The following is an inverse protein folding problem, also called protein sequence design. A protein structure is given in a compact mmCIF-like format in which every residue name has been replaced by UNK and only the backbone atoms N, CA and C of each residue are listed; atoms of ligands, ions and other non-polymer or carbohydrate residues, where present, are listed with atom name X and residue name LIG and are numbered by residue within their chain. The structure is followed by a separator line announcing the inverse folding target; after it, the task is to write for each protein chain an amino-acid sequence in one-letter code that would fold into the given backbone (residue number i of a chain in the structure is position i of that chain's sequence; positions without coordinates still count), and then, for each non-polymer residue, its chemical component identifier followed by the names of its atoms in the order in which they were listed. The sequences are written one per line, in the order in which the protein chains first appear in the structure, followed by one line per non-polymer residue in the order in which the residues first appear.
data_IF_991148571869
#
_entry.id   IF_991148571869
#
_cell.length_a   1.000
_cell.length_b   1.000
_cell.length_c   1.000
_cell.angle_alpha   90.00
_cell.angle_beta   90.00
_cell.angle_gamma   90.00
#
_symmetry.space_group_name_H-M   'P 1'
#
loop_
_entity.id
_entity.type
_entity.pdbx_description
1 polymer ?
#
# COMPACT_ATOMS: atom_id res chain seq x y z
N UNK A 1 0.15 10.38 -15.63
CA UNK A 1 0.13 10.53 -14.28
C UNK A 1 -0.79 11.37 -13.89
N UNK A 2 -1.68 11.03 -12.92
CA UNK A 2 -2.90 12.39 -12.03
C UNK A 2 -3.75 12.64 -12.56
N UNK A 3 -4.13 13.38 -12.56
CA UNK A 3 -5.30 13.89 -13.62
C UNK A 3 -5.40 13.89 -15.27
N UNK A 4 -3.93 13.67 -15.71
CA UNK A 4 -3.80 13.44 -17.13
C UNK A 4 -4.40 11.78 -17.83
N UNK A 5 -4.16 10.86 -16.43
CA UNK A 5 -4.88 9.74 -16.45
C UNK A 5 -6.27 9.47 -15.58
N UNK A 6 -6.56 9.92 -14.79
CA UNK A 6 -7.89 9.71 -13.88
C UNK A 6 -8.15 10.96 -13.13
N UNK A 7 -9.69 10.92 -13.26
CA UNK A 7 -10.39 12.17 -12.76
C UNK A 7 -11.02 11.77 -11.71
N UNK A 8 -11.33 12.39 -10.75
CA UNK A 8 -12.29 11.90 -9.74
C UNK A 8 -13.33 13.18 -8.84
N UNK A 9 -14.43 12.30 -8.53
CA UNK A 9 -15.34 13.34 -7.95
C UNK A 9 -14.55 14.16 -6.92
N UNK A 10 -14.64 15.27 -6.53
CA UNK A 10 -13.50 16.08 -5.40
C UNK A 10 -13.82 15.13 -3.57
N UNK A 11 -14.78 14.50 -3.90
CA UNK A 11 -14.94 13.69 -2.44
C UNK A 11 -14.07 12.34 -1.26
N UNK A 12 -13.88 12.80 -0.49
CA UNK A 12 -12.50 11.80 -0.33
C UNK A 12 -11.38 12.31 -0.34
N UNK A 13 -10.76 12.87 -0.98
CA UNK A 13 -9.25 13.44 -1.10
C UNK A 13 -8.84 12.41 -2.03
N UNK A 14 -9.38 11.74 -2.84
CA UNK A 14 -8.58 10.54 -3.54
C UNK A 14 -7.63 11.24 -4.92
N UNK A 15 -7.73 11.97 -5.33
CA UNK A 15 -7.32 12.70 -6.68
C UNK A 15 -5.73 13.23 -6.32
N UNK A 16 -5.48 13.91 -5.49
CA UNK A 16 -4.29 14.07 -5.52
C UNK A 16 -3.26 13.32 -4.89
N UNK A 17 -3.62 12.70 -3.57
CA UNK A 17 -3.34 11.39 -3.28
C UNK A 17 -3.28 10.47 -4.23
N UNK A 18 -4.05 10.01 -5.11
CA UNK A 18 -3.40 8.88 -6.20
C UNK A 18 -2.37 9.02 -7.35
N UNK A 19 -2.48 10.30 -7.66
CA UNK A 19 -1.43 11.38 -8.16
C UNK A 19 0.07 11.17 -7.68
N UNK A 20 0.05 11.23 -6.39
CA UNK A 20 1.13 11.08 -5.98
C UNK A 20 1.49 9.87 -5.26
N UNK A 21 0.70 8.76 -5.58
CA UNK A 21 1.21 7.63 -5.61
C UNK A 21 2.02 6.89 -6.98
N UNK A 22 1.02 7.33 -8.04
CA UNK A 22 0.89 7.12 -9.57
C UNK A 22 2.78 7.93 -9.83
N UNK A 23 3.11 8.84 -9.09
CA UNK A 23 4.43 9.67 -9.25
C UNK A 23 5.72 8.62 -8.49
N UNK A 24 4.94 8.29 -7.05
CA UNK A 24 5.76 7.85 -6.42
C UNK A 24 6.50 5.56 -7.35
N UNK A 25 4.96 5.20 -7.92
CA UNK A 25 5.35 4.08 -8.28
C UNK A 25 6.29 4.28 -10.10
N UNK A 26 5.91 5.81 -10.26
CA UNK A 26 6.60 5.45 -11.95
C UNK A 26 8.09 6.34 -11.39
N UNK A 27 8.53 6.69 -10.92
CA UNK A 27 9.68 7.72 -10.97
C UNK A 27 10.90 7.06 -10.51
N UNK A 28 10.53 5.53 -9.76
CA UNK A 28 11.70 4.64 -9.70
C UNK A 28 12.13 3.69 -10.48
N UNK A 29 10.65 3.37 -11.61
CA UNK A 29 11.11 2.56 -12.87
C UNK A 29 11.55 3.48 -13.93
N UNK A 30 10.95 4.77 -14.01
CA UNK A 30 12.14 5.68 -15.19
C UNK A 30 13.41 5.87 -14.78
N UNK A 31 13.86 5.72 -13.54
CA UNK A 31 15.07 5.89 -13.00
C UNK A 31 15.99 4.54 -13.76
N UNK A 32 15.01 3.56 -13.10
CA UNK A 32 16.01 2.51 -13.52
C UNK A 32 16.37 1.65 -15.21
N UNK A 33 15.03 2.66 -15.67
CA UNK A 33 15.23 2.43 -17.11
C UNK A 33 16.56 3.40 -17.66
N UNK A 34 16.57 5.04 -17.54
CA UNK A 34 17.49 5.55 -17.84
C UNK A 34 18.75 5.67 -17.53
N UNK A 35 18.50 4.80 -16.34
CA UNK A 35 20.23 4.42 -16.03
C UNK A 35 20.72 2.87 -16.48
N UNK A 36 20.08 2.30 -17.01
CA UNK A 36 20.32 0.97 -17.39
C UNK A 36 20.24 -0.11 -16.43
N UNK A 37 19.54 -0.13 -15.53
CA UNK A 37 19.38 -0.72 -14.60
C UNK A 37 18.55 -1.62 -14.70
N UNK A 38 17.36 -1.10 -15.52
CA UNK A 38 15.99 -2.10 -15.80
C UNK A 38 15.67 -2.11 -17.45
N UNK A 39 15.58 -3.43 -18.19
CA UNK A 39 14.76 -2.89 -19.44
C UNK A 39 13.80 -2.40 -19.89
N UNK A 40 13.46 -1.42 -20.79
CA UNK A 40 12.25 -0.66 -20.52
C UNK A 40 11.19 -1.29 -20.59
N UNK A 41 10.96 -2.55 -20.85
CA UNK A 41 9.71 -3.29 -20.15
C UNK A 41 9.10 -3.03 -18.93
N UNK A 42 10.42 -2.55 -18.20
CA UNK A 42 9.86 -2.42 -16.66
C UNK A 42 8.89 -1.03 -16.79
N UNK A 43 8.88 -0.07 -17.83
CA UNK A 43 7.89 0.88 -17.69
C UNK A 43 6.26 0.24 -17.96
N UNK A 44 5.99 -0.62 -19.36
CA UNK A 44 5.17 -1.76 -19.32
C UNK A 44 3.96 -2.02 -17.96
N UNK A 45 5.09 -1.84 -16.60
CA UNK A 45 4.11 -2.59 -15.68
C UNK A 45 3.30 -0.97 -14.96
N UNK A 46 3.96 -0.48 -14.91
CA UNK A 46 2.77 1.23 -14.35
C UNK A 46 1.46 0.76 -14.74
N UNK A 47 0.86 0.68 -15.89
CA UNK A 47 -0.33 1.00 -16.16
C UNK A 47 -1.15 -0.43 -15.49
N UNK A 48 -0.74 -1.63 -15.82
CA UNK A 48 -1.84 -2.99 -14.44
C UNK A 48 -1.53 -2.61 -13.14
N UNK A 49 -0.58 -1.88 -12.75
CA UNK A 49 -0.38 -1.90 -11.16
C UNK A 49 -1.38 -0.59 -11.08
N UNK A 50 -1.26 0.06 -11.38
CA UNK A 50 -1.83 2.03 -11.11
C UNK A 50 -3.55 2.36 -11.62
N UNK A 51 -3.77 1.59 -12.59
CA UNK A 51 -4.98 1.60 -13.03
C UNK A 51 -6.34 1.06 -11.89
N UNK A 52 -6.01 0.22 -11.98
CA UNK A 52 -6.93 -1.12 -11.17
C UNK A 52 -7.17 0.16 -9.89
N UNK A 53 -6.07 0.45 -8.98
CA UNK A 53 -5.93 1.05 -7.74
C UNK A 53 -6.75 2.44 -8.10
N UNK A 54 -6.65 3.20 -9.32
CA UNK A 54 -6.98 4.10 -9.78
C UNK A 54 -8.92 3.78 -10.01
N UNK A 55 -9.17 3.30 -10.36
CA UNK A 55 -10.65 2.99 -11.01
C UNK A 55 -11.46 2.55 -9.16
N UNK A 56 -10.67 1.78 -8.44
CA UNK A 56 -11.45 1.52 -6.75
C UNK A 56 -11.55 2.77 -6.24
N UNK A 57 -10.37 3.73 -6.67
CA UNK A 57 -10.35 4.99 -5.49
C UNK A 57 -11.79 5.88 -6.44
N UNK A 58 -11.86 5.99 -7.63
CA UNK A 58 -12.78 7.07 -8.10
C UNK A 58 -14.06 6.33 -8.16
N UNK A 59 -14.39 4.82 -8.40
CA UNK A 59 -15.71 4.37 -7.40
C UNK A 59 -16.32 4.49 -6.15
N UNK A 60 -14.95 4.48 -4.97
CA UNK A 60 -15.14 4.91 -3.80
C UNK A 60 -15.90 6.07 -3.83
N UNK A 61 -15.03 6.98 -4.29
CA UNK A 61 -15.25 9.10 -4.82
C UNK A 61 -16.51 9.34 -5.16
N UNK A 62 -16.76 8.35 -6.27
CA UNK A 62 -18.49 8.24 -6.95
C UNK A 62 -19.37 8.14 -6.03
N UNK A 63 -19.19 6.76 -4.80
CA UNK A 63 -19.90 6.11 -3.74
C UNK A 63 -20.13 7.31 -3.13
N UNK A 64 -19.30 8.11 -2.31
CA UNK A 64 -19.29 9.20 -1.49
C UNK A 64 -19.95 10.18 -1.56
N UNK A 65 -19.97 10.73 -3.17
CA UNK A 65 -20.47 12.08 -4.06
C UNK A 65 -21.82 11.53 -3.88
N UNK A 66 -22.45 10.43 -3.78
CA UNK A 66 -23.86 10.32 -3.68
C UNK A 66 -24.15 10.22 -2.58
N UNK A 67 -23.87 9.39 -1.74
CA UNK A 67 -24.33 9.58 0.11
C UNK A 67 -24.10 11.26 0.17
N UNK A 68 -23.57 12.06 -0.30
CA UNK A 68 -23.71 13.60 -0.01
C UNK A 68 -24.77 13.54 -0.02
N UNK A 69 -25.21 13.43 -1.31
CA UNK A 69 -26.58 14.17 -1.98
C UNK A 69 -27.62 13.64 -0.86
N UNK A 70 -27.88 12.63 -0.70
CA UNK A 70 -28.49 11.63 0.65
C UNK A 70 -28.98 13.07 1.61
N UNK A 71 -28.07 13.40 2.22
CA UNK A 71 -27.73 14.34 2.86
C UNK A 71 -28.51 15.81 2.66
N UNK A 72 -28.01 15.94 2.27
CA UNK A 72 -28.70 17.27 1.00
C UNK A 72 -30.25 17.10 0.89
N UNK A 73 -30.76 16.04 0.35
CA UNK A 73 -32.14 15.64 0.28
C UNK A 73 -33.13 15.26 1.42
N UNK A 74 -31.82 15.00 2.61
CA UNK A 74 -33.09 14.85 3.88
C UNK A 74 -32.90 16.34 5.00
N UNK A 75 -31.81 17.10 4.50
CA UNK A 75 -31.78 18.85 4.84
C UNK A 75 -33.57 19.54 4.69
N UNK A 76 -33.45 19.15 3.56
CA UNK A 76 -35.10 19.31 2.95
C UNK A 76 -36.37 19.08 3.55
N UNK A 77 -36.60 18.05 4.53
CA UNK A 77 -37.58 17.17 4.70
C UNK A 77 -37.34 17.05 6.44
N UNK A 78 -38.96 17.46 7.25
CA UNK A 78 -38.99 18.11 8.27
C UNK A 78 -38.54 16.62 9.42
N UNK A 79 -38.17 15.56 8.94
CA UNK A 79 -37.98 14.64 9.36
C UNK A 79 -36.59 14.19 9.62
N UNK A 80 -36.59 14.58 11.50
CA UNK A 80 -34.92 14.46 11.60
C UNK A 80 -34.34 13.45 11.69
N UNK A 81 -35.01 12.33 11.70
CA UNK A 81 -34.31 10.78 12.02
C UNK A 81 -34.05 10.32 10.45
N UNK A 82 -34.68 10.35 9.61
CA UNK A 82 -33.91 10.40 7.91
C UNK A 82 -32.38 11.21 7.60
N UNK A 83 -32.64 12.60 8.75
CA UNK A 83 -31.21 13.21 8.48
C UNK A 83 -30.11 12.35 9.22
N UNK A 84 -30.63 11.85 10.14
CA UNK A 84 -29.12 11.31 11.22
C UNK A 84 -29.39 10.26 10.70
N UNK A 85 -29.86 9.59 9.72
CA UNK A 85 -29.37 8.18 9.06
C UNK A 85 -28.52 8.64 7.85
N UNK A 86 -28.96 9.58 7.11
CA UNK A 86 -28.27 10.01 5.67
C UNK A 86 -26.51 10.59 6.60
N UNK A 87 -27.07 11.28 7.38
CA UNK A 87 -25.73 11.66 8.13
C UNK A 87 -24.47 10.06 8.57
N UNK A 88 -25.38 9.22 9.02
CA UNK A 88 -24.48 8.05 9.64
C UNK A 88 -23.93 7.41 8.36
N UNK A 89 -24.47 7.51 7.07
CA UNK A 89 -24.19 6.76 6.03
C UNK A 89 -22.74 7.46 5.79
N UNK A 90 -22.46 8.99 6.07
CA UNK A 90 -20.69 9.25 5.50
C UNK A 90 -19.70 8.50 6.05
N UNK A 91 -20.12 7.59 6.99
CA UNK A 91 -19.07 7.19 7.84
C UNK A 91 -17.59 6.64 7.04
N UNK A 92 -18.08 5.96 5.79
CA UNK A 92 -17.62 5.34 4.88
C UNK A 92 -16.47 6.70 4.04
N UNK A 93 -16.65 7.99 4.04
CA UNK A 93 -16.06 8.80 3.66
C UNK A 93 -15.13 9.59 4.55
N UNK A 94 -15.43 9.45 5.70
CA UNK A 94 -14.07 9.81 6.84
C UNK A 94 -12.97 8.74 6.91
N UNK A 95 -13.48 7.36 7.24
CA UNK A 95 -12.93 6.39 7.63
C UNK A 95 -12.45 5.21 6.45
N UNK A 96 -11.97 5.71 5.34
CA UNK A 96 -10.99 5.19 4.27
C UNK A 96 -9.83 4.34 4.42
N UNK A 97 -9.23 4.22 5.77
CA UNK A 97 -7.86 3.61 6.36
C UNK A 97 -7.53 2.72 5.31
N UNK A 98 -8.51 1.05 4.68
CA UNK A 98 -7.84 0.23 4.36
C UNK A 98 -8.48 0.47 2.59
N UNK A 99 -8.82 1.35 2.58
CA UNK A 99 -9.19 1.79 1.03
C UNK A 99 -7.30 2.04 0.29
N UNK A 100 -7.03 3.11 1.52
CA UNK A 100 -5.47 3.87 1.39
C UNK A 100 -4.89 3.02 1.36
N UNK A 101 -4.42 2.13 2.19
CA UNK A 101 -3.29 1.71 2.59
C UNK A 101 -3.56 0.02 2.02
N UNK A 102 -4.80 -0.54 1.82
CA UNK A 102 -4.91 -1.94 1.47
C UNK A 102 -5.17 -2.80 0.29
N UNK A 103 -4.71 -1.68 -0.68
CA UNK A 103 -4.32 -1.72 -2.21
C UNK A 103 -3.42 -2.97 -2.20
N UNK A 104 -3.01 -3.60 -3.43
CA UNK A 104 -2.15 -4.16 -3.94
C UNK A 104 -2.27 -4.49 -4.99
N UNK A 105 -0.59 -4.35 -5.75
CA UNK A 105 -0.26 -4.56 -7.11
C UNK A 105 -0.09 -5.88 -7.71
N UNK A 106 -1.15 -6.15 -9.06
CA UNK A 106 -0.80 -7.35 -9.32
C UNK A 106 0.16 -7.53 -10.24
N UNK A 107 0.97 -8.24 -9.32
CA UNK A 107 2.48 -8.56 -9.96
C UNK A 107 2.70 -9.80 -11.14
N UNK A 108 3.58 -9.84 -11.80
CA UNK A 108 3.55 -10.90 -12.70
C UNK A 108 3.76 -11.99 -12.41
N UNK A 109 3.02 -13.13 -12.13
CA UNK A 109 3.39 -14.46 -11.71
C UNK A 109 2.75 -14.61 -10.01
N UNK A 110 2.08 -13.14 -9.60
CA UNK A 110 1.55 -13.24 -8.60
C UNK A 110 -0.23 -14.22 -8.43
N UNK A 111 -0.40 -14.70 -7.69
CA UNK A 111 -1.82 -15.57 -7.13
C UNK A 111 -2.80 -14.58 -7.51
N UNK A 112 -3.49 -14.42 -8.68
CA UNK A 112 -4.73 -13.77 -9.00
C UNK A 112 -5.64 -13.69 -8.01
N UNK A 113 -5.67 -14.48 -7.11
CA UNK A 113 -6.69 -14.86 -6.39
C UNK A 113 -6.72 -14.87 -4.91
N UNK A 114 -6.11 -13.64 -4.48
CA UNK A 114 -5.79 -13.74 -3.02
C UNK A 114 -7.29 -12.83 -2.76
N UNK A 115 -7.90 -13.78 -1.65
CA UNK A 115 -9.20 -13.03 -0.99
C UNK A 115 -8.58 -11.62 -0.40
N UNK A 116 -9.86 -11.34 -0.15
CA UNK A 116 -10.25 -9.70 0.53
C UNK A 116 -9.45 -9.75 2.43
N UNK A 117 -8.03 -9.52 2.67
CA UNK A 117 -8.03 -10.07 4.13
C UNK A 117 -8.89 -9.60 4.88
N UNK A 118 -10.12 -8.79 4.57
CA UNK A 118 -10.96 -8.36 5.87
C UNK A 118 -12.47 -8.07 4.79
N UNK A 119 -13.52 -8.20 5.93
CA UNK A 119 -14.67 -8.16 5.25
C UNK A 119 -15.25 -6.63 4.96
N UNK A 120 -14.38 -5.34 5.56
CA UNK A 120 -14.78 -4.06 5.26
C UNK A 120 -13.00 -3.83 4.54
N UNK A 121 -12.65 -4.29 3.52
CA UNK A 121 -11.98 -3.53 2.42
C UNK A 121 -11.77 -2.15 2.46
N UNK A 122 -12.58 -1.09 3.33
CA UNK A 122 -12.68 0.32 2.52
C UNK A 122 -12.05 0.51 4.22
N UNK A 123 -12.49 0.39 5.29
CA UNK A 123 -12.26 1.15 6.19
C UNK A 123 -10.71 0.40 7.41
N UNK A 124 -11.26 -1.16 6.79
CA UNK A 124 -10.01 -2.09 8.27
C UNK A 124 -8.73 -2.29 7.18
N UNK A 125 -7.57 -1.70 7.53
CA UNK A 125 -6.61 -1.98 7.14
C UNK A 125 -6.18 -3.34 7.34
N UNK A 126 -5.25 -4.48 7.20
CA UNK A 126 -4.76 -6.01 7.86
C UNK A 126 -3.67 -5.74 6.60
N UNK A 127 -2.96 -5.88 7.61
CA UNK A 127 -0.86 -5.88 7.18
C UNK A 127 -0.97 -6.69 6.60
N UNK A 128 0.34 -7.01 5.44
CA UNK A 128 0.25 -8.49 4.82
C UNK A 128 1.66 -7.95 4.19
N UNK A 129 2.81 -9.48 3.95
CA UNK A 129 3.64 -9.47 3.14
C UNK A 129 3.49 -10.39 1.69
N UNK A 130 2.38 -10.08 1.59
CA UNK A 130 1.96 -10.84 0.36
C UNK A 130 2.57 -9.84 -0.77
N UNK A 131 3.18 -10.76 -1.81
CA UNK A 131 4.12 -9.77 -3.15
C UNK A 131 2.84 -8.40 -3.41
N UNK A 132 2.86 -7.58 -3.87
CA UNK A 132 2.14 -6.49 -4.45
C UNK A 132 1.68 -5.38 -3.28
N UNK A 133 1.73 -6.13 -2.10
CA UNK A 133 1.86 -5.24 -0.82
C UNK A 133 2.26 -3.96 -0.69
N UNK A 134 1.64 -3.00 0.01
CA UNK A 134 2.71 -2.17 0.37
C UNK A 134 3.77 -2.77 2.13
N UNK A 135 4.30 -2.42 2.27
CA UNK A 135 5.16 -2.62 3.60
C UNK A 135 4.86 -2.09 4.66
N UNK A 136 4.32 -3.47 5.79
CA UNK A 136 3.33 -2.98 6.52
C UNK A 136 4.67 -1.91 7.11
N UNK A 137 3.89 -0.84 8.10
CA UNK A 137 4.54 0.19 9.10
C UNK A 137 5.13 -0.54 10.40
N UNK A 138 6.22 -0.24 10.66
CA UNK A 138 6.76 -0.52 12.05
C UNK A 138 7.81 0.56 12.43
N UNK A 139 8.29 0.40 14.05
CA UNK A 139 8.89 1.73 14.48
C UNK A 139 10.28 0.91 14.96
N UNK A 140 11.67 1.35 14.60
CA UNK A 140 12.76 0.46 14.52
C UNK A 140 13.45 1.09 15.21
N UNK A 141 14.94 1.16 15.76
CA UNK A 141 15.50 1.27 16.06
C UNK A 141 17.34 1.43 14.98
N UNK A 142 17.74 2.39 14.78
CA UNK A 142 19.05 1.86 13.89
C UNK A 142 19.81 3.30 14.53
N UNK A 143 21.25 3.22 14.88
CA UNK A 143 22.24 3.96 15.29
C UNK A 143 21.55 4.67 16.37
N UNK A 144 21.18 4.38 17.38
CA UNK A 144 20.16 4.93 18.84
C UNK A 144 18.78 5.66 18.15
N UNK A 145 19.13 5.86 16.89
CA UNK A 145 17.53 6.66 16.68
C UNK A 145 16.49 5.95 16.08
N UNK A 146 15.21 6.06 16.70
CA UNK A 146 13.92 5.71 16.26
C UNK A 146 13.51 6.24 14.67
N UNK A 147 13.38 5.10 14.25
CA UNK A 147 13.32 5.34 12.60
C UNK A 147 12.19 4.26 11.88
N UNK A 148 11.09 5.00 10.74
CA UNK A 148 10.31 3.59 10.63
C UNK A 148 10.77 2.59 9.79
N UNK A 149 9.95 1.39 9.58
CA UNK A 149 10.36 0.72 8.65
C UNK A 149 10.81 1.13 7.26
N UNK A 150 9.60 2.38 6.73
CA UNK A 150 10.02 2.90 5.42
C UNK A 150 10.89 3.36 5.16
N UNK A 151 11.70 3.87 6.52
CA UNK A 151 13.15 4.62 5.98
C UNK A 151 14.42 3.57 5.90
N UNK A 152 14.48 2.58 5.40
CA UNK A 152 14.62 1.29 5.53
C UNK A 152 14.92 1.33 3.85
N UNK A 153 13.93 1.68 3.04
CA UNK A 153 13.69 1.19 1.70
C UNK A 153 14.52 2.23 0.81
N UNK A 154 15.24 1.84 0.00
CA UNK A 154 16.12 2.58 -0.81
C UNK A 154 14.94 3.82 -1.86
N UNK A 155 15.33 4.83 -2.48
CA UNK A 155 14.40 5.59 -3.62
C UNK A 155 14.63 5.04 -4.76
N UNK A 156 16.16 4.47 -5.09
CA UNK A 156 16.76 4.06 -6.54
C UNK A 156 16.48 2.61 -6.63
N UNK A 157 16.70 1.76 -5.69
CA UNK A 157 16.67 0.60 -5.88
C UNK A 157 16.30 -0.58 -4.70
N UNK A 158 16.02 -1.87 -4.97
CA UNK A 158 15.03 -2.79 -4.33
C UNK A 158 15.98 -2.95 -2.96
N UNK A 159 15.50 -2.71 -2.45
CA UNK A 159 16.11 -3.51 -0.69
C UNK A 159 15.65 -4.85 -0.34
N UNK A 160 16.41 -5.82 0.06
CA UNK A 160 16.08 -7.06 0.47
C UNK A 160 16.53 -6.65 2.54
N UNK A 161 15.28 -7.23 2.81
CA UNK A 161 15.26 -7.23 4.54
C UNK A 161 14.81 -8.68 4.50
N UNK A 162 15.79 -9.07 5.92
CA UNK A 162 16.62 -10.51 6.14
C UNK A 162 15.73 -10.38 7.76
N UNK A 163 15.44 -11.06 8.30
CA UNK A 163 15.13 -11.95 9.41
C UNK A 163 16.57 -12.16 10.21
N UNK A 164 16.35 -12.37 11.78
CA UNK A 164 17.18 -12.69 12.38
C UNK A 164 18.39 -13.46 11.79
N UNK A 165 18.71 -14.14 11.74
CA UNK A 165 18.52 -16.39 11.29
C UNK A 165 19.08 -16.30 9.75
N UNK A 166 18.41 -15.32 9.00
CA UNK A 166 18.52 -15.92 7.20
C UNK A 166 19.25 -15.75 7.03
N UNK A 167 20.16 -16.84 6.25
CA UNK A 167 21.16 -16.55 4.71
C UNK A 167 20.66 -15.98 3.72
N UNK A 168 21.36 -14.84 3.16
CA UNK A 168 20.60 -14.26 2.15
C UNK A 168 22.36 -13.98 1.56
N UNK A 169 22.25 -13.78 -0.01
CA UNK A 169 23.24 -14.05 -0.77
C UNK A 169 23.30 -12.32 -0.92
N UNK A 170 24.02 -11.61 -1.25
CA UNK A 170 24.12 -10.09 -1.95
C UNK A 170 23.93 -9.24 -0.74
N UNK A 171 23.78 -8.08 -0.85
CA UNK A 171 23.10 -6.86 0.40
C UNK A 171 22.16 -7.03 0.53
N UNK A 172 22.25 -7.35 1.72
CA UNK A 172 20.41 -7.22 2.72
C UNK A 172 20.79 -6.11 4.18
N UNK A 173 19.95 -5.38 4.57
CA UNK A 173 19.62 -5.44 6.02
C UNK A 173 19.06 -6.53 6.89
N UNK A 174 19.38 -6.50 7.98
CA UNK A 174 18.96 -7.75 8.45
C UNK A 174 18.72 -7.46 10.16
N UNK A 175 17.44 -7.81 10.46
CA UNK A 175 17.27 -7.42 12.13
C UNK A 175 18.13 -8.22 13.19
N UNK A 176 18.28 -7.30 13.98
CA UNK A 176 19.51 -7.33 15.09
C UNK A 176 20.85 -6.89 14.59
N UNK A 177 21.31 -7.14 13.17
CA UNK A 177 22.88 -6.85 12.87
C UNK A 177 22.46 -5.14 12.79
N UNK A 178 21.68 -4.71 11.35
CA UNK A 178 21.39 -3.55 10.72
C UNK A 178 21.01 -2.76 11.52
N UNK A 179 19.99 -2.90 12.16
CA UNK A 179 18.35 -1.99 12.89
C UNK A 179 17.90 -3.56 13.99
N UNK A 180 18.04 -2.87 15.17
CA UNK A 180 16.66 -3.03 16.31
C UNK A 180 15.57 -3.28 16.06
N UNK A 181 14.46 -4.12 16.32
CA UNK A 181 13.37 -4.55 16.14
C UNK A 181 12.70 -4.48 17.88
N UNK A 182 12.84 -3.48 18.70
CA UNK A 182 12.04 -3.66 19.78
C UNK A 182 10.36 -4.12 20.08
N UNK A 183 9.95 -3.88 19.07
CA UNK A 183 8.60 -4.70 18.88
C UNK A 183 8.00 -5.48 18.14
N UNK A 184 9.06 -6.07 18.09
CA UNK A 184 8.64 -7.54 17.28
C UNK A 184 8.19 -7.21 15.83
N UNK A 185 8.17 -6.41 15.29
CA UNK A 185 7.93 -6.04 14.09
C UNK A 185 7.73 -6.79 12.79
N UNK A 186 8.99 -7.71 12.82
CA UNK A 186 9.43 -8.62 12.37
C UNK A 186 8.74 -9.52 12.45
N UNK A 187 7.86 -10.64 13.11
CA UNK A 187 7.48 -11.45 13.75
C UNK A 187 5.72 -11.12 13.78
N UNK A 188 5.27 -10.15 15.03
CA UNK A 188 4.36 -9.61 15.32
C UNK A 188 3.53 -9.32 14.27
N UNK A 189 3.79 -8.20 13.42
CA UNK A 189 3.27 -7.22 12.14
C UNK A 189 3.87 -8.01 10.50
N UNK A 190 4.98 -8.27 11.02
CA UNK A 190 5.01 -8.75 9.18
C UNK A 190 4.20 -10.82 9.26
N UNK A 191 4.65 -10.96 10.74
CA UNK A 191 4.12 -12.32 10.51
C UNK A 191 5.23 -13.49 9.93
N UNK A 192 6.72 -13.05 9.71
CA UNK A 192 7.43 -13.97 9.23
C UNK A 192 8.54 -14.41 10.08
N UNK A 193 8.51 -15.74 9.61
CA UNK A 193 9.91 -16.52 10.69
C UNK A 193 10.95 -15.86 10.04
N UNK A 194 12.03 -16.10 11.61
CA UNK A 194 13.53 -15.43 11.92
C UNK A 194 14.77 -15.72 10.84
N UNK A 195 14.05 -17.29 10.10
CA UNK A 195 15.12 -17.77 8.76
C UNK A 195 14.57 -16.68 7.17
N UNK A 196 13.33 -16.22 7.23
CA UNK A 196 13.05 -15.46 5.88
C UNK A 196 13.47 -14.34 5.74
N UNK A 197 13.23 -13.93 4.41
CA UNK A 197 13.37 -12.41 3.46
C UNK A 197 12.52 -12.16 2.60
N UNK A 198 12.58 -10.29 2.59
CA UNK A 198 11.41 -10.16 1.81
C UNK A 198 12.63 -8.92 0.68
N UNK A 199 11.71 -8.81 -0.25
CA UNK A 199 12.09 -7.82 -1.76
C UNK A 199 11.33 -6.62 -1.38
N UNK A 200 11.93 -5.75 -1.06
CA UNK A 200 10.67 -4.49 -1.21
C UNK A 200 11.32 -3.54 -2.40
N UNK A 201 10.42 -3.09 -3.04
CA UNK A 201 10.55 -1.97 -4.03
C UNK A 201 10.83 -0.65 -3.47
N UNK A 202 11.08 0.59 -4.59
CA UNK A 202 11.70 1.78 -3.92
C UNK A 202 10.26 2.54 -3.83
N UNK A 203 8.99 1.99 -4.26
CA UNK A 203 8.05 2.70 -3.72
C UNK A 203 6.85 1.82 -2.44
N UNK A 204 8.26 1.23 -1.80
CA UNK A 204 7.47 0.59 -0.90
C UNK A 204 6.39 -0.31 -0.94
N UNK A 205 6.35 -0.73 -1.63
CA UNK A 205 5.74 -2.48 -2.02
C UNK A 205 6.85 -3.58 -1.60
N UNK A 206 6.09 -4.86 -1.68
CA UNK A 206 7.21 -6.42 -1.49
C UNK A 206 6.41 -6.57 -3.17
N UNK A 207 8.12 -7.01 -3.43
CA UNK A 207 8.23 -7.55 -4.70
C UNK A 207 8.50 -9.02 -4.28
N UNK A 208 8.98 -9.96 -3.52
CA UNK A 208 8.92 -10.81 -3.28
C UNK A 208 8.95 -11.40 -1.63
N UNK A 209 8.67 -13.03 -1.48
CA UNK A 209 8.22 -13.08 -0.01
C UNK A 209 9.25 -14.54 -0.37
N UNK A 210 10.34 -14.86 -0.11
CA UNK A 210 10.97 -16.48 0.88
C UNK A 210 10.91 -16.32 1.92
N UNK A 211 9.93 -17.44 2.21
CA UNK A 211 10.01 -18.50 3.25
C UNK A 211 11.24 -20.06 3.17
N UNK A 212 12.45 -19.30 3.33
CA UNK A 212 12.79 -20.76 3.54
C UNK A 212 12.33 -22.26 4.53
N UNK A 213 12.30 -23.54 4.20
CA UNK A 213 11.60 -24.21 4.30
C UNK A 213 10.77 -24.59 4.53
N UNK A 214 9.35 -23.84 3.51
CA UNK A 214 8.82 -25.21 2.51
C UNK A 214 9.17 -25.39 1.04
N UNK A 215 9.96 -26.32 1.17
CA UNK A 215 9.72 -27.30 0.21
C UNK A 215 8.60 -28.25 -0.36
#
# INVERSE_FOLDING_TARGET
VGDAAHRFPPSGGMGLNSGVQDAHNLAWKLHAVITGQSPDSLLNTYDPERRPVAQRNAQASLENAFKMIEVFEALGKPNQEGLSQAINNQQTHFDMFGLQMGFRYELEGSITSIPPLCDDVVRNYTPSTEPGCRLPHGWLTRNDQRISSLDLIGLTETTVIAGPTAEVNGNYLQVGRDFDDPHNWWGAVLGLPDDAYITVRPDQHIASRDLVGKS
#
